data_IF_592067523196
#
_entry.id   IF_592067523196
#
_cell.length_a   1.000
_cell.length_b   1.000
_cell.length_c   1.000
_cell.angle_alpha   90.00
_cell.angle_beta   90.00
_cell.angle_gamma   90.00
#
_symmetry.space_group_name_H-M   'P 1'
#
loop_
_entity.id
_entity.type
_entity.pdbx_description
1 polymer ?
#
# COMPACT_ATOMS: atom_id res chain seq x y z
N UNK A 1 0.75 -11.25 -2.87
CA UNK A 1 1.73 -10.18 -3.38
C UNK A 1 2.57 -10.97 -4.48
N UNK A 2 3.28 -10.41 -5.06
CA UNK A 2 4.02 -10.81 -6.55
C UNK A 2 5.23 -10.04 -6.58
N UNK A 3 6.59 -10.11 -6.49
CA UNK A 3 7.39 -9.64 -6.76
C UNK A 3 8.57 -10.26 -7.57
N UNK A 4 9.23 -9.99 -7.98
CA UNK A 4 10.89 -10.48 -9.27
C UNK A 4 11.77 -10.78 -8.35
N UNK A 5 11.90 -11.42 -8.27
CA UNK A 5 13.08 -12.18 -7.64
C UNK A 5 14.55 -12.27 -8.50
N UNK A 6 15.16 -11.18 -8.60
CA UNK A 6 16.57 -10.96 -9.62
C UNK A 6 17.61 -12.59 -9.10
N UNK A 7 17.92 -12.93 -8.57
CA UNK A 7 18.86 -14.06 -8.05
C UNK A 7 17.59 -15.27 -8.52
N UNK A 8 16.88 -15.93 -8.79
CA UNK A 8 16.31 -17.04 -9.08
C UNK A 8 15.61 -16.51 -10.74
N UNK A 9 15.75 -15.11 -11.05
CA UNK A 9 14.84 -14.74 -11.73
C UNK A 9 13.30 -15.57 -12.37
N UNK A 10 12.73 -15.06 -11.57
CA UNK A 10 11.53 -15.56 -11.15
C UNK A 10 10.46 -14.54 -10.32
N UNK A 11 9.53 -14.86 -10.41
CA UNK A 11 8.32 -13.74 -9.52
C UNK A 11 7.73 -15.29 -8.60
N UNK A 12 8.03 -14.53 -7.43
CA UNK A 12 7.42 -14.89 -5.80
C UNK A 12 5.97 -14.79 -5.92
N UNK A 13 5.96 -15.50 -5.33
CA UNK A 13 3.67 -15.82 -5.16
C UNK A 13 3.82 -15.35 -3.94
N UNK A 14 2.97 -14.52 -3.53
CA UNK A 14 2.70 -15.39 -1.66
C UNK A 14 0.97 -14.49 -1.40
N UNK A 15 0.36 -15.67 -1.06
CA UNK A 15 -0.28 -15.92 -1.15
C UNK A 15 -1.43 -15.00 0.18
N UNK A 16 -2.82 -14.69 0.17
CA UNK A 16 -3.29 -14.54 1.89
C UNK A 16 -3.23 -14.96 2.97
N UNK A 17 -3.23 -16.25 2.74
CA UNK A 17 -3.29 -17.36 3.79
C UNK A 17 -2.04 -16.91 4.96
N UNK A 18 -0.61 -16.62 4.00
CA UNK A 18 0.90 -16.82 4.19
C UNK A 18 0.42 -15.08 5.09
N UNK A 19 0.28 -14.13 4.13
CA UNK A 19 0.24 -12.60 4.90
C UNK A 19 -0.70 -12.66 6.38
N UNK A 20 -1.73 -13.60 6.19
CA UNK A 20 -2.76 -13.20 7.67
C UNK A 20 -1.62 -14.29 8.78
N UNK A 21 -0.87 -14.93 8.78
CA UNK A 21 0.57 -15.04 9.31
C UNK A 21 1.41 -14.22 10.32
N UNK A 22 1.78 -13.15 9.13
CA UNK A 22 2.49 -12.14 9.47
C UNK A 22 2.81 -11.63 10.81
N UNK A 23 3.74 -11.35 11.62
CA UNK A 23 3.57 -9.63 12.77
C UNK A 23 4.18 -9.02 11.87
N UNK A 24 4.48 -7.94 13.00
CA UNK A 24 4.51 -6.51 12.69
C UNK A 24 6.24 -6.92 11.82
N UNK A 25 7.46 -7.56 12.23
CA UNK A 25 8.30 -7.55 11.72
C UNK A 25 8.60 -8.83 10.51
N UNK A 26 7.56 -9.62 10.41
CA UNK A 26 7.54 -10.47 9.20
C UNK A 26 6.79 -9.54 8.37
N UNK A 27 6.05 -8.60 7.88
CA UNK A 27 5.14 -7.19 6.93
C UNK A 27 6.36 -6.57 6.79
N UNK A 28 6.89 -6.17 7.55
CA UNK A 28 8.19 -5.16 7.29
C UNK A 28 9.30 -5.58 6.22
N UNK A 29 9.62 -7.14 6.80
CA UNK A 29 10.39 -7.95 6.20
C UNK A 29 10.10 -8.24 4.70
N UNK A 30 8.90 -8.77 4.67
CA UNK A 30 8.00 -8.31 3.39
C UNK A 30 7.75 -7.23 2.43
N UNK A 31 7.75 -6.25 2.70
CA UNK A 31 7.65 -5.32 2.01
C UNK A 31 8.78 -4.60 1.81
N UNK A 32 10.41 -4.80 2.50
CA UNK A 32 11.11 -5.03 2.24
C UNK A 32 11.58 -5.94 1.16
N UNK A 33 11.14 -6.89 1.08
CA UNK A 33 11.25 -7.83 -0.22
C UNK A 33 11.02 -7.43 -1.37
N UNK A 34 9.87 -6.90 -1.44
CA UNK A 34 9.01 -6.25 -2.26
C UNK A 34 9.82 -5.25 -3.02
N UNK A 35 9.82 -4.56 -2.44
CA UNK A 35 10.39 -3.13 -2.42
C UNK A 35 11.85 -3.25 -2.43
N UNK A 36 12.63 -3.94 -2.49
CA UNK A 36 14.07 -4.39 -2.96
C UNK A 36 14.13 -4.83 -4.71
N UNK A 37 12.89 -5.00 -5.38
CA UNK A 37 12.95 -5.05 -6.63
C UNK A 37 13.07 -4.09 -7.40
N UNK A 38 12.68 -2.98 -6.75
CA UNK A 38 13.13 -1.83 -7.50
C UNK A 38 14.70 -1.68 -7.13
N UNK A 39 15.64 -1.54 -7.95
CA UNK A 39 17.32 -1.51 -7.66
C UNK A 39 17.79 0.02 -7.46
N UNK A 40 18.74 0.18 -7.11
CA UNK A 40 19.85 1.68 -7.02
C UNK A 40 18.48 2.89 -6.46
N UNK A 41 18.76 3.95 -6.97
CA UNK A 41 17.85 5.36 -7.04
C UNK A 41 16.20 4.91 -6.98
N UNK A 42 15.93 3.87 -8.06
CA UNK A 42 14.66 3.47 -8.38
C UNK A 42 13.63 3.24 -7.03
N UNK A 43 14.51 2.96 -6.08
CA UNK A 43 13.65 2.07 -4.97
C UNK A 43 13.21 3.43 -3.87
N UNK A 44 14.19 4.56 -3.92
CA UNK A 44 13.56 5.58 -3.12
C UNK A 44 12.93 6.58 -4.01
N UNK A 45 13.01 6.36 -5.13
CA UNK A 45 11.61 7.40 -6.55
C UNK A 45 10.56 6.59 -6.17
N UNK A 46 10.39 5.24 -6.33
CA UNK A 46 9.28 4.35 -6.34
C UNK A 46 8.42 4.46 -4.59
N UNK A 47 9.46 4.29 -3.83
CA UNK A 47 9.01 5.14 -2.42
C UNK A 47 8.36 6.23 -2.13
N UNK A 48 8.87 6.96 -2.60
CA UNK A 48 8.60 8.47 -2.51
C UNK A 48 7.58 8.82 -3.46
N UNK A 49 7.32 8.78 -4.44
CA UNK A 49 5.78 8.59 -5.34
C UNK A 49 4.86 8.14 -4.79
N UNK A 50 5.14 6.48 -3.66
CA UNK A 50 4.48 5.77 -2.83
C UNK A 50 3.61 6.88 -1.85
N UNK A 51 4.82 7.19 -0.97
CA UNK A 51 4.15 8.20 0.23
C UNK A 51 3.59 9.32 -0.22
N UNK A 52 3.76 9.79 -1.22
CA UNK A 52 2.80 11.14 -1.76
C UNK A 52 1.29 10.80 -2.26
N UNK A 53 1.31 9.26 -3.22
CA UNK A 53 -0.11 8.89 -3.37
C UNK A 53 -1.05 8.63 -1.84
N UNK A 54 -0.06 8.28 -0.96
CA UNK A 54 -0.74 7.61 0.44
C UNK A 54 -1.26 9.09 1.61
N UNK A 55 -0.28 10.02 1.41
CA UNK A 55 -0.68 11.72 1.87
C UNK A 55 -1.93 11.89 0.88
N UNK A 56 -1.92 11.69 -0.02
CA UNK A 56 -3.46 12.32 -1.09
C UNK A 56 -4.09 11.25 -0.11
N UNK A 57 -4.29 10.35 -0.45
CA UNK A 57 -5.28 9.01 -0.30
C UNK A 57 -5.87 9.29 1.52
N UNK A 58 -4.92 9.80 2.31
CA UNK A 58 -5.20 10.03 3.82
C UNK A 58 -5.94 11.31 3.31
N UNK A 59 -5.44 12.20 3.11
CA UNK A 59 -6.12 13.78 3.16
C UNK A 59 -7.53 13.67 2.95
N UNK A 60 -7.68 12.48 1.69
CA UNK A 60 -9.37 12.70 0.87
C UNK A 60 -10.23 11.42 2.25
N UNK A 61 -9.64 10.63 2.82
CA UNK A 61 -10.05 9.96 3.98
C UNK A 61 -10.44 10.85 5.22
N UNK A 62 -9.82 11.35 5.48
CA UNK A 62 -9.66 12.24 6.79
C UNK A 62 -10.24 13.56 6.36
N UNK A 63 -10.92 14.14 5.17
CA UNK A 63 -11.91 15.19 4.75
C UNK A 63 -12.73 14.43 4.78
N UNK A 64 -13.74 13.22 4.60
CA UNK A 64 -14.63 12.16 4.55
C UNK A 64 -15.57 12.11 5.61
N UNK A 65 -16.79 12.77 6.01
CA UNK A 65 -17.53 12.69 6.73
C UNK A 65 -18.09 11.02 6.51
N UNK A 66 -18.38 10.05 7.22
CA UNK A 66 -19.49 8.99 7.67
C UNK A 66 -19.09 8.01 6.40
N UNK A 67 -17.58 8.19 5.56
CA UNK A 67 -17.29 7.29 4.85
C UNK A 67 -16.20 6.31 5.34
N UNK A 68 -17.14 4.69 5.05
CA UNK A 68 -16.16 3.66 5.43
C UNK A 68 -15.34 2.78 4.66
N UNK A 69 -14.46 1.97 4.59
CA UNK A 69 -14.26 1.60 3.51
C UNK A 69 -13.53 -0.11 3.91
N UNK A 70 -14.99 -0.67 4.33
CA UNK A 70 -14.59 -2.34 4.92
C UNK A 70 -14.67 -2.91 3.69
N UNK A 71 -13.30 -3.45 4.25
CA UNK A 71 -12.42 -4.57 2.90
C UNK A 71 -11.70 -4.06 1.51
N UNK A 72 -12.07 -2.88 1.62
CA UNK A 72 -10.96 -2.47 0.73
C UNK A 72 -9.95 -2.82 1.36
N UNK A 73 -8.99 -2.87 -0.01
CA UNK A 73 -7.45 -2.71 -0.48
C UNK A 73 -7.08 -2.06 -1.07
N UNK A 74 -5.43 -1.72 -0.79
CA UNK A 74 -4.61 -0.77 -1.80
C UNK A 74 -4.06 -1.77 -2.36
N UNK A 75 -3.97 -1.35 -3.66
CA UNK A 75 -2.65 -2.20 -4.57
C UNK A 75 -1.87 -1.27 -5.20
N UNK A 76 -0.56 -1.61 -5.14
CA UNK A 76 0.55 -0.88 -5.18
C UNK A 76 1.31 -1.97 -6.29
N UNK A 77 1.65 -1.06 -7.92
CA UNK A 77 2.17 -1.96 -8.68
C UNK A 77 3.05 -0.97 -8.92
N UNK A 78 4.47 -1.13 -9.34
CA UNK A 78 5.76 -0.62 -9.73
C UNK A 78 6.37 -1.42 -10.73
N UNK A 79 7.19 -0.86 -11.91
CA UNK A 79 8.09 -1.26 -12.77
C UNK A 79 9.94 -1.38 -11.80
N UNK A 80 10.24 -2.39 -11.47
CA UNK A 80 11.68 -2.94 -10.70
C UNK A 80 12.63 -2.94 -11.65
N UNK A 81 12.46 -2.97 -13.11
CA UNK A 81 13.70 -3.23 -13.99
C UNK A 81 14.32 -1.93 -14.08
N UNK A 82 15.25 -1.36 -13.74
CA UNK A 82 16.00 -0.42 -13.78
C UNK A 82 16.47 0.11 -15.48
N UNK A 83 16.27 -1.31 -16.40
CA UNK A 83 16.14 -1.12 -18.09
C UNK A 83 15.23 -0.10 -18.59
N UNK A 84 13.93 0.05 -17.62
CA UNK A 84 13.04 0.38 -18.54
C UNK A 84 13.14 2.06 -17.90
N UNK A 85 12.93 2.93 -18.51
CA UNK A 85 13.27 4.20 -18.39
C UNK A 85 12.25 5.16 -17.33
N UNK A 86 11.37 4.23 -17.41
CA UNK A 86 10.04 4.93 -16.53
C UNK A 86 10.00 4.47 -15.38
N UNK A 87 9.74 5.14 -14.16
CA UNK A 87 9.69 4.71 -12.77
C UNK A 87 8.55 5.06 -11.98
N UNK A 88 7.23 4.74 -13.18
CA UNK A 88 5.96 4.61 -12.65
C UNK A 88 5.49 3.57 -11.67
N UNK A 89 4.86 4.32 -10.39
CA UNK A 89 4.32 3.84 -9.61
C UNK A 89 3.00 4.23 -9.94
N UNK A 90 1.86 2.94 -9.36
CA UNK A 90 0.49 3.12 -9.32
C UNK A 90 -0.01 2.58 -8.02
N UNK A 91 -0.92 3.17 -6.99
CA UNK A 91 -1.57 3.17 -6.03
C UNK A 91 -3.03 3.56 -5.73
N UNK A 92 -3.63 2.60 -5.99
CA UNK A 92 -5.14 2.83 -6.26
C UNK A 92 -5.99 1.86 -4.86
N UNK A 93 -6.77 2.84 -4.21
CA UNK A 93 -7.93 2.10 -3.83
C UNK A 93 -8.73 0.98 -4.70
N UNK A 94 -9.20 -0.13 -4.00
CA UNK A 94 -9.94 -1.11 -4.73
C UNK A 94 -10.33 -1.94 -3.84
N UNK A 95 -11.64 -2.63 -4.50
CA UNK A 95 -12.43 -3.42 -3.38
C UNK A 95 -13.42 -3.17 -2.46
N UNK A 96 -14.72 -1.76 -3.42
CA UNK A 96 -15.49 -1.46 -2.41
C UNK A 96 -16.75 -1.73 -2.06
N UNK A 97 -16.88 -2.92 -2.49
CA UNK A 97 -18.29 -3.89 -2.14
C UNK A 97 -18.60 -3.51 -0.63
N UNK A 98 -17.94 -3.31 -0.04
CA UNK A 98 -18.75 -3.12 1.48
C UNK A 98 -18.36 -1.87 2.41
N UNK A 99 -17.87 -0.49 0.94
CA UNK A 99 -17.55 0.79 1.38
C UNK A 99 -19.28 1.29 2.05
N UNK A 100 -19.30 1.77 3.16
CA UNK A 100 -20.49 2.51 3.60
C UNK A 100 -20.13 4.36 3.30
N UNK A 101 -20.87 5.07 2.81
CA UNK A 101 -21.06 6.25 3.25
C UNK A 101 -22.99 6.96 3.54
N UNK A 102 -22.50 7.85 4.13
CA UNK A 102 -23.89 8.96 4.26
C UNK A 102 -24.79 9.15 3.15
N UNK A 103 -26.09 8.32 3.06
CA UNK A 103 -26.59 8.45 1.81
C UNK A 103 -26.82 7.14 0.93
N UNK A 104 -25.46 6.37 0.92
CA UNK A 104 -25.50 4.85 -0.11
C UNK A 104 -25.50 3.69 0.94
N UNK A 105 -25.51 3.56 2.25
CA UNK A 105 -25.97 2.51 3.49
C UNK A 105 -27.12 2.96 4.43
N UNK A 106 -27.35 1.70 5.38
CA UNK A 106 -28.71 2.57 6.41
C UNK A 106 -27.45 2.46 7.80
N UNK A 107 -26.12 1.92 7.87
CA UNK A 107 -25.40 2.11 8.59
C UNK A 107 -24.82 3.85 8.66
N UNK A 108 -25.26 4.78 9.07
CA UNK A 108 -24.71 6.49 9.37
C UNK A 108 -23.92 5.99 10.21
N UNK A 109 -22.08 6.29 10.11
CA UNK A 109 -20.93 6.78 10.97
C UNK A 109 -21.16 8.19 10.76
N UNK A 110 -19.98 8.66 11.94
CA UNK A 110 -19.94 10.31 12.04
C UNK A 110 -18.07 10.23 12.15
N UNK A 111 -18.01 11.35 11.32
CA UNK A 111 -16.45 11.38 10.79
C UNK A 111 -16.03 10.75 9.95
N UNK A 112 -14.32 11.10 9.91
CA UNK A 112 -13.44 10.49 9.17
C UNK A 112 -13.66 8.74 9.21
N UNK A 113 -12.96 7.70 8.36
CA UNK A 113 -12.62 6.16 8.47
C UNK A 113 -11.43 6.29 9.53
N UNK A 114 -11.70 6.63 10.91
CA UNK A 114 -9.77 6.42 11.94
C UNK A 114 -9.30 4.44 11.25
N UNK A 115 -9.82 3.46 11.45
CA UNK A 115 -9.50 2.49 10.48
C UNK A 115 -8.33 2.65 9.80
N UNK A 116 -9.25 2.91 8.38
CA UNK A 116 -8.45 3.29 6.83
C UNK A 116 -7.12 4.23 7.47
N UNK A 117 -7.41 5.36 8.16
CA UNK A 117 -6.51 6.35 8.29
C UNK A 117 -4.78 5.37 8.95
N UNK A 118 -5.51 4.64 10.16
CA UNK A 118 -4.30 4.25 10.68
C UNK A 118 -3.72 2.75 10.30
N UNK A 119 -4.46 2.31 9.09
CA UNK A 119 -4.01 1.39 8.30
C UNK A 119 -2.86 2.46 7.82
N UNK A 120 -3.29 3.26 6.71
CA UNK A 120 -2.18 4.17 5.90
C UNK A 120 -1.14 4.82 6.91
N UNK A 121 -1.45 5.10 7.99
CA UNK A 121 -0.42 5.83 8.88
C UNK A 121 0.61 5.07 9.28
N UNK A 122 0.43 3.91 9.63
CA UNK A 122 0.94 2.43 9.73
C UNK A 122 1.77 2.04 8.66
N UNK A 123 1.30 2.05 7.38
CA UNK A 123 1.97 1.84 6.08
C UNK A 123 3.32 3.10 5.91
N UNK A 124 2.75 3.94 5.72
CA UNK A 124 3.83 5.34 5.80
C UNK A 124 4.93 5.37 6.83
N UNK A 125 4.36 4.71 7.86
CA UNK A 125 5.74 4.37 8.72
C UNK A 125 6.75 3.62 8.68
N UNK A 126 6.21 2.41 8.16
CA UNK A 126 6.70 1.38 7.51
C UNK A 126 7.89 1.51 6.18
N UNK A 127 7.36 2.47 5.12
CA UNK A 127 8.30 3.05 4.14
C UNK A 127 9.00 3.88 4.22
N UNK A 128 8.40 4.88 5.38
CA UNK A 128 9.51 5.53 5.58
C UNK A 128 10.92 5.09 6.15
N UNK A 129 10.94 4.32 6.93
CA UNK A 129 12.00 3.43 7.51
C UNK A 129 13.01 2.84 6.38
N UNK A 130 11.86 1.93 5.27
CA UNK A 130 12.85 1.84 4.21
C UNK A 130 13.48 2.31 3.44
N UNK A 131 13.27 3.99 3.29
CA UNK A 131 14.05 4.91 2.53
C UNK A 131 15.02 5.70 3.78
N UNK A 132 15.08 5.71 4.85
CA UNK A 132 15.81 6.47 5.89
C UNK A 132 17.26 4.94 5.95
N UNK A 133 17.28 3.93 5.72
CA UNK A 133 18.40 3.43 5.40
C UNK A 133 19.63 3.03 4.43
#
# INVERSE_FOLDING_TARGET
MQYYDSSSATYQCIDKYYGRKLDQSGLKKLLNKFFKTAHGDRRRAVCTDLLSKLARIRSIIASMDGLRLFGTSLLIVFEGNPNIPDNNLDARLIDFANATCNGLSEAIHQGPDAGALLGIDNLVKILTSLITK
#
